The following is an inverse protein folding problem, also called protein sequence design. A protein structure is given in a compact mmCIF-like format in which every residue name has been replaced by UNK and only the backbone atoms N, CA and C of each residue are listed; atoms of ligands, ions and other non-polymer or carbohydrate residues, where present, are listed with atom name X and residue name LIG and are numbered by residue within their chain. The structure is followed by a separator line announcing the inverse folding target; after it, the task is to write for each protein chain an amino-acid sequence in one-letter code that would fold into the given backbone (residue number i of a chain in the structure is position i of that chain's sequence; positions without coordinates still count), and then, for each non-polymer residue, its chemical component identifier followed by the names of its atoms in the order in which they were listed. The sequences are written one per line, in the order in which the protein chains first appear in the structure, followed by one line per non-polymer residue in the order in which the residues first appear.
data_IF_947715291908
#
_entry.id   IF_947715291908
#
_cell.length_a   1.000
_cell.length_b   1.000
_cell.length_c   1.000
_cell.angle_alpha   90.00
_cell.angle_beta   90.00
_cell.angle_gamma   90.00
#
_symmetry.space_group_name_H-M   'P 1'
#
loop_
_entity.id
_entity.type
_entity.pdbx_description
1 polymer ?
#
# COMPACT_ATOMS: atom_id res chain seq x y z
N UNK A 1 -6.19 -2.33 -1.99
CA UNK A 1 -5.17 -2.44 -1.40
C UNK A 1 -5.95 -3.83 -0.01
N UNK A 2 -7.28 -3.48 0.29
CA UNK A 2 -7.99 -4.57 1.69
C UNK A 2 -8.42 -5.71 0.60
N UNK A 3 -9.03 -5.51 -0.79
CA UNK A 3 -9.36 -6.55 -1.37
C UNK A 3 -8.35 -7.62 -2.02
N UNK A 4 -6.93 -7.07 -1.42
CA UNK A 4 -5.87 -7.56 -2.14
C UNK A 4 -5.49 -8.17 -0.97
N UNK A 5 -5.29 -7.99 0.16
CA UNK A 5 -5.19 -8.81 1.33
C UNK A 5 -6.43 -10.07 1.61
N UNK A 6 -7.63 -9.45 1.34
CA UNK A 6 -9.04 -10.33 1.75
C UNK A 6 -8.91 -12.01 0.76
N UNK A 7 -8.22 -11.54 -1.01
CA UNK A 7 -7.82 -12.22 -1.57
C UNK A 7 -6.63 -13.03 -1.81
N UNK A 8 -5.76 -12.99 -0.90
CA UNK A 8 -4.36 -13.22 -0.52
C UNK A 8 -3.47 -13.02 -1.80
N UNK A 9 -3.62 -11.35 -2.92
CA UNK A 9 -2.87 -11.64 -3.59
C UNK A 9 -1.67 -11.07 -3.28
N UNK A 10 -0.32 -11.99 -2.90
CA UNK A 10 0.37 -12.05 -2.71
C UNK A 10 1.53 -11.25 -3.81
N UNK A 11 1.22 -11.24 -5.32
CA UNK A 11 1.88 -10.05 -6.25
C UNK A 11 1.77 -9.13 -5.83
N UNK A 12 0.43 -8.43 -5.04
CA UNK A 12 0.49 -6.63 -4.86
C UNK A 12 1.22 -5.74 -4.15
N UNK A 13 1.26 -4.70 -4.54
CA UNK A 13 2.34 -3.55 -3.59
C UNK A 13 2.24 -4.14 -2.47
N UNK A 14 0.81 -4.15 -1.64
CA UNK A 14 0.64 -4.20 -0.18
C UNK A 14 1.51 -5.11 0.65
N UNK A 15 1.70 -6.13 -0.59
CA UNK A 15 2.53 -7.27 0.05
C UNK A 15 3.83 -7.56 -0.58
N UNK A 16 4.46 -6.95 -1.27
CA UNK A 16 5.58 -6.86 -1.90
C UNK A 16 6.55 -6.07 -1.17
N UNK A 17 5.63 -5.05 -0.75
CA UNK A 17 6.62 -3.53 0.00
C UNK A 17 6.65 -3.27 1.34
N UNK A 18 5.60 -3.84 1.96
CA UNK A 18 4.92 -3.69 3.28
C UNK A 18 4.58 -4.46 4.41
N UNK A 19 4.16 -5.66 3.80
CA UNK A 19 3.92 -6.86 4.66
C UNK A 19 4.87 -7.41 4.32
N UNK A 20 5.65 -8.11 3.79
CA UNK A 20 7.11 -8.54 3.39
C UNK A 20 8.22 -8.21 4.68
N UNK A 21 7.82 -6.89 4.61
CA UNK A 21 9.17 -6.43 6.15
C UNK A 21 8.32 -6.24 7.40
N UNK A 22 7.44 -7.05 7.63
CA UNK A 22 6.92 -6.77 8.98
C UNK A 22 6.79 -7.83 9.92
N UNK A 23 6.73 -8.15 10.86
CA UNK A 23 6.64 -9.47 11.16
C UNK A 23 5.07 -9.60 11.74
N UNK A 24 4.85 -11.46 11.54
CA UNK A 24 3.90 -12.30 11.77
C UNK A 24 3.00 -11.84 12.87
N UNK A 25 3.56 -11.48 14.00
CA UNK A 25 2.60 -10.84 15.45
C UNK A 25 2.09 -9.70 14.62
N UNK A 26 2.64 -8.63 14.19
CA UNK A 26 2.02 -7.32 13.39
C UNK A 26 0.80 -8.03 12.57
N UNK A 27 0.92 -8.59 11.71
CA UNK A 27 -0.20 -9.00 10.89
C UNK A 27 -0.80 -9.70 11.45
N UNK A 28 -1.26 -10.21 12.95
CA UNK A 28 -1.78 -11.75 13.49
C UNK A 28 -2.74 -10.87 14.38
N UNK A 29 -1.81 -9.29 14.93
CA UNK A 29 -2.69 -8.53 15.94
C UNK A 29 -2.91 -7.25 15.49
N UNK A 30 -2.81 -7.49 14.08
CA UNK A 30 -4.05 -5.68 13.17
C UNK A 30 -5.12 -6.32 12.64
N UNK A 31 -6.17 -5.90 12.46
CA UNK A 31 -7.04 -6.08 11.25
C UNK A 31 -6.66 -5.57 10.06
N UNK A 32 -7.22 -6.25 8.93
CA UNK A 32 -7.26 -6.07 7.53
C UNK A 32 -6.87 -4.40 7.52
N UNK A 33 -7.92 -3.60 7.90
CA UNK A 33 -8.56 -2.29 7.94
C UNK A 33 -7.60 -1.56 8.49
N UNK A 34 -6.72 -2.03 9.72
CA UNK A 34 -5.46 -1.22 10.08
C UNK A 34 -4.38 -1.26 9.19
N UNK A 35 -3.73 -2.82 8.84
CA UNK A 35 -3.25 -2.62 7.76
C UNK A 35 -2.79 -2.07 6.77
N UNK A 36 -3.76 -1.98 6.27
CA UNK A 36 -4.48 -1.25 4.96
C UNK A 36 -4.34 1.20 5.32
N UNK A 37 -4.94 0.96 6.17
CA UNK A 37 -4.56 2.45 6.77
C UNK A 37 -3.34 2.72 7.16
N UNK A 38 -2.08 1.85 7.25
CA UNK A 38 -1.03 1.95 7.90
C UNK A 38 0.07 2.04 6.73
N UNK A 39 -0.44 1.29 5.72
CA UNK A 39 0.27 0.86 4.36
C UNK A 39 0.21 2.36 3.58
N UNK A 40 -1.25 3.17 3.61
CA UNK A 40 -1.53 4.11 3.26
C UNK A 40 -0.13 5.27 3.50
N UNK A 41 -0.78 5.31 5.20
CA UNK A 41 -0.03 6.46 6.09
C UNK A 41 1.49 6.52 5.74
N UNK A 42 2.39 5.04 5.95
CA UNK A 42 3.80 5.33 5.37
C UNK A 42 3.94 5.17 3.77
N UNK A 43 3.07 5.88 2.84
CA UNK A 43 3.44 6.20 1.44
C UNK A 43 3.48 7.73 1.52
N UNK A 44 4.79 7.96 0.66
CA UNK A 44 5.16 9.37 0.07
C UNK A 44 3.68 9.65 -0.70
N UNK A 45 3.48 11.14 -0.77
CA UNK A 45 2.76 11.63 -1.71
C UNK A 45 3.46 11.06 -3.13
N UNK A 46 3.91 11.35 -3.40
CA UNK A 46 5.07 11.09 -4.39
C UNK A 46 5.27 9.31 -5.36
N UNK A 47 4.80 8.83 -3.70
CA UNK A 47 5.13 7.35 -4.41
C UNK A 47 3.39 6.71 -4.77
N UNK A 48 2.21 7.42 -3.86
CA UNK A 48 1.25 7.24 -4.44
C UNK A 48 0.49 7.64 -5.52
N UNK A 49 1.23 8.72 -6.01
CA UNK A 49 0.48 9.53 -7.29
C UNK A 49 1.00 8.82 -8.39
N UNK A 50 2.36 7.89 -8.05
CA UNK A 50 3.10 6.94 -9.31
C UNK A 50 2.01 5.63 -9.30
N UNK A 51 1.30 5.49 -8.23
CA UNK A 51 0.66 4.34 -8.32
C UNK A 51 -0.69 4.32 -9.14
N UNK A 52 -1.26 5.95 -9.28
CA UNK A 52 -2.45 6.40 -9.84
C UNK A 52 -1.94 5.73 -11.52
N UNK A 53 -3.27 5.55 -11.68
CA UNK A 53 -3.17 4.61 -13.63
C UNK A 53 -3.33 5.98 -14.45
N UNK A 54 -3.57 7.37 -13.65
CA UNK A 54 -3.42 8.70 -14.30
C UNK A 54 -2.40 9.20 -13.73
N UNK A 55 -0.79 9.09 -13.73
CA UNK A 55 0.24 10.05 -13.32
C UNK A 55 -0.23 11.36 -13.90
N UNK A 56 -1.25 12.17 -12.32
CA UNK A 56 -1.37 13.34 -12.75
C UNK A 56 0.12 14.31 -12.24
N UNK A 57 1.39 14.06 -12.69
CA UNK A 57 2.39 14.41 -12.16
C UNK A 57 2.75 14.89 -14.10
N UNK A 58 2.20 15.06 -15.01
CA UNK A 58 2.56 15.71 -16.35
C UNK A 58 1.23 16.55 -16.38
N UNK A 59 1.87 18.02 -15.66
CA UNK A 59 1.57 19.39 -15.98
C UNK A 59 1.65 20.29 -15.08
N UNK A 60 2.64 21.05 -13.80
CA UNK A 60 3.65 21.50 -13.72
C UNK A 60 4.67 21.96 -14.12
N UNK A 61 4.76 22.56 -15.06
CA UNK A 61 5.97 23.32 -14.87
C UNK A 61 5.89 25.10 -14.58
N UNK A 62 7.02 25.18 -13.82
CA UNK A 62 6.79 26.52 -13.31
C UNK A 62 7.47 27.79 -14.44
#
# INVERSE_FOLDING_TARGET
YLKDIEKENRSSVIFTRFLKDMSEEYINDHSKEEIVRDFIAGMTDSYFLRQSPNGLGDNFEF
#
